data_IF_901298390084
#
_entry.id   IF_901298390084
#
_cell.length_a   1.000
_cell.length_b   1.000
_cell.length_c   1.000
_cell.angle_alpha   90.00
_cell.angle_beta   90.00
_cell.angle_gamma   90.00
#
_symmetry.space_group_name_H-M   'P 1'
#
loop_
_entity.id
_entity.type
_entity.pdbx_description
1 polymer ?
#
# COMPACT_ATOMS: atom_id res chain seq x y z
N UNK A 1 -13.32 -8.90 6.71
CA UNK A 1 -12.84 -7.08 6.31
C UNK A 1 -12.73 -6.47 7.21
N UNK A 2 -11.53 -6.16 8.07
CA UNK A 2 -11.08 -5.43 9.05
C UNK A 2 -10.42 -4.20 9.14
N UNK A 3 -10.90 -2.70 9.26
CA UNK A 3 -10.19 -0.84 8.95
C UNK A 3 -10.49 -0.37 10.43
N UNK A 4 -8.66 -0.52 10.79
CA UNK A 4 -8.76 1.14 11.59
C UNK A 4 -7.33 0.89 11.29
N UNK A 5 -6.69 2.60 10.72
CA UNK A 5 -5.34 2.87 11.00
C UNK A 5 -5.02 2.65 12.66
N UNK A 6 -3.52 1.91 12.71
CA UNK A 6 -3.08 1.80 14.20
C UNK A 6 -1.52 1.35 14.45
N UNK A 7 -1.28 2.53 14.19
CA UNK A 7 0.31 2.94 14.14
C UNK A 7 0.98 1.96 15.39
N UNK A 8 2.24 1.56 15.01
CA UNK A 8 3.05 1.08 15.98
C UNK A 8 2.95 1.80 17.25
N UNK A 9 2.90 1.02 18.35
CA UNK A 9 3.28 2.27 20.18
C UNK A 9 4.69 1.94 19.84
N UNK A 10 4.82 3.90 20.19
CA UNK A 10 6.53 4.30 20.28
C UNK A 10 6.32 4.56 22.04
N UNK A 11 7.34 5.01 22.67
CA UNK A 11 8.03 5.90 23.78
C UNK A 11 7.50 6.91 23.82
N UNK A 12 7.29 7.69 22.68
CA UNK A 12 6.37 9.13 22.12
C UNK A 12 4.85 8.96 22.59
N UNK A 13 4.26 7.59 21.88
CA UNK A 13 2.91 7.77 21.74
C UNK A 13 2.71 7.42 23.15
N UNK A 14 3.53 6.39 23.93
CA UNK A 14 2.75 5.73 25.22
C UNK A 14 2.82 7.29 26.02
N UNK A 15 3.97 7.93 26.14
CA UNK A 15 4.02 9.29 26.99
C UNK A 15 2.85 10.08 26.65
N UNK A 16 2.33 10.35 25.28
CA UNK A 16 1.91 11.13 24.95
C UNK A 16 0.24 10.76 25.72
N UNK A 17 -0.61 9.34 25.33
CA UNK A 17 -1.04 8.81 26.00
C UNK A 17 -1.22 8.75 27.25
N UNK A 18 -0.25 8.48 28.30
CA UNK A 18 -0.14 8.74 29.72
C UNK A 18 -0.38 9.99 30.46
N UNK A 19 0.22 11.77 29.26
CA UNK A 19 -0.46 12.49 29.76
C UNK A 19 -1.84 13.05 29.37
N UNK A 20 -2.42 12.32 28.49
CA UNK A 20 -4.06 12.36 28.38
C UNK A 20 -4.79 11.44 29.60
N UNK A 21 -4.39 10.19 29.87
CA UNK A 21 -5.06 9.74 30.85
C UNK A 21 -4.61 10.06 32.02
N UNK A 22 -3.55 10.41 32.19
CA UNK A 22 -3.23 10.62 34.00
C UNK A 22 -2.66 9.23 34.52
N UNK A 23 -2.51 8.09 33.87
CA UNK A 23 -2.22 7.10 33.89
C UNK A 23 -1.12 6.43 32.78
N UNK A 24 0.41 5.92 33.47
CA UNK A 24 1.48 4.75 32.43
C UNK A 24 0.41 3.40 32.38
N UNK A 25 0.42 3.20 30.82
CA UNK A 25 -0.25 2.16 30.62
C UNK A 25 0.42 1.49 29.30
N UNK A 26 1.78 0.35 30.16
CA UNK A 26 2.68 -0.24 28.96
C UNK A 26 1.60 -0.73 27.72
N UNK A 27 0.28 -1.17 27.94
CA UNK A 27 -0.41 -1.82 26.66
C UNK A 27 -1.27 -0.84 25.71
N UNK A 28 -1.09 0.71 26.34
CA UNK A 28 -1.80 1.63 25.83
C UNK A 28 -1.24 1.62 23.97
N UNK A 29 -2.40 1.71 23.14
CA UNK A 29 -2.61 1.99 21.54
C UNK A 29 -3.43 3.41 20.84
N UNK A 30 -2.65 4.30 20.32
CA UNK A 30 -3.18 5.18 19.78
C UNK A 30 -3.65 4.46 17.98
N UNK A 31 -5.19 4.96 18.01
CA UNK A 31 -5.39 4.84 16.93
C UNK A 31 -6.37 6.05 16.24
N UNK A 32 -7.17 5.81 15.03
CA UNK A 32 -7.48 6.48 14.28
C UNK A 32 -9.27 6.46 14.84
N UNK A 33 -10.11 7.23 14.43
CA UNK A 33 -11.35 7.70 15.58
C UNK A 33 -11.96 6.49 14.28
N UNK A 34 -11.91 6.56 12.85
CA UNK A 34 -12.59 5.56 11.90
C UNK A 34 -12.59 3.55 12.98
N UNK A 35 -13.54 3.29 12.00
CA UNK A 35 -13.51 1.55 12.78
C UNK A 35 -14.41 0.86 12.26
N UNK A 36 -14.09 0.11 11.04
CA UNK A 36 -14.93 -0.52 10.24
C UNK A 36 -14.51 -1.83 10.93
N UNK A 37 -16.09 -2.94 10.65
CA UNK A 37 -15.58 -4.69 10.78
C UNK A 37 -16.52 -4.96 9.79
N UNK A 38 -16.73 -5.65 9.00
CA UNK A 38 -17.54 -6.26 8.13
C UNK A 38 -17.26 -8.03 8.31
N UNK A 39 -18.45 -8.81 8.84
CA UNK A 39 -18.39 -10.19 8.88
C UNK A 39 -18.99 -11.06 8.17
N UNK A 40 -18.53 -12.53 7.22
CA UNK A 40 -19.62 -13.02 7.12
C UNK A 40 -20.24 -13.53 7.92
N UNK A 41 -21.88 -13.81 7.76
CA UNK A 41 -22.48 -14.44 9.24
C UNK A 41 -22.60 -15.66 9.03
N UNK A 42 -21.71 -16.43 9.49
CA UNK A 42 -21.31 -17.72 9.19
C UNK A 42 -20.75 -18.59 10.24
N UNK A 43 -21.84 -18.64 11.24
CA UNK A 43 -20.90 -19.30 12.79
C UNK A 43 -21.61 -20.35 13.54
N UNK A 44 -21.14 -21.67 13.39
CA UNK A 44 -21.55 -23.11 14.11
C UNK A 44 -21.85 -23.16 15.35
N UNK A 45 -21.31 -22.31 16.30
CA UNK A 45 -21.66 -22.17 17.85
C UNK A 45 -22.43 -20.66 18.19
N UNK A 46 -23.10 -20.21 17.06
CA UNK A 46 -23.42 -18.89 17.71
C UNK A 46 -22.13 -18.08 17.45
N UNK A 47 -22.47 -16.52 17.76
CA UNK A 47 -21.81 -15.01 18.07
C UNK A 47 -22.59 -14.62 18.94
N UNK A 48 -21.67 -13.08 19.59
CA UNK A 48 -22.04 -12.17 19.49
C UNK A 48 -23.31 -11.52 18.60
N UNK A 49 -23.48 -10.85 19.62
CA UNK A 49 -24.30 -9.52 18.59
C UNK A 49 -23.76 -8.06 18.43
N UNK A 50 -22.97 -8.62 17.69
CA UNK A 50 -21.61 -7.36 16.91
C UNK A 50 -22.15 -6.52 16.33
N UNK A 51 -23.23 -6.57 15.60
CA UNK A 51 -24.36 -5.38 14.87
C UNK A 51 -24.37 -4.87 16.11
N UNK A 52 -25.05 -4.67 17.42
CA UNK A 52 -25.00 -3.89 17.90
C UNK A 52 -24.25 -3.16 17.86
N UNK A 53 -22.60 -3.36 18.22
CA UNK A 53 -21.59 -2.48 18.24
C UNK A 53 -21.59 -1.92 16.94
N UNK A 54 -22.17 -1.95 15.67
CA UNK A 54 -21.62 -1.63 14.28
C UNK A 54 -21.27 -2.22 12.91
N UNK A 55 -20.82 -3.54 13.61
CA UNK A 55 -20.57 -4.86 12.67
C UNK A 55 -21.49 -4.59 11.85
N UNK A 56 -20.80 -4.90 10.38
CA UNK A 56 -21.76 -5.27 9.35
C UNK A 56 -21.84 -6.70 9.11
N UNK A 57 -22.60 -7.02 9.59
CA UNK A 57 -23.09 -8.74 9.04
C UNK A 57 -23.53 -8.98 7.56
N UNK A 58 -22.96 -9.93 6.72
CA UNK A 58 -23.08 -10.17 5.17
C UNK A 58 -23.06 -11.31 4.95
N UNK A 59 -23.32 -11.93 3.77
CA UNK A 59 -23.46 -13.37 2.99
C UNK A 59 -22.00 -13.44 2.61
N UNK A 60 -21.62 -12.48 1.78
CA UNK A 60 -19.89 -12.47 1.57
C UNK A 60 -19.44 -11.60 1.82
N UNK A 61 -18.41 -11.67 1.90
CA UNK A 61 -17.16 -10.46 2.57
C UNK A 61 -16.39 -10.43 1.67
N UNK A 62 -16.19 -10.87 0.53
CA UNK A 62 -15.28 -10.88 -0.68
C UNK A 62 -14.85 -9.78 -1.04
N UNK A 63 -16.32 -8.85 -1.78
CA UNK A 63 -16.29 -7.70 -2.36
C UNK A 63 -16.01 -6.58 -1.50
N UNK A 64 -16.15 -6.62 0.18
CA UNK A 64 -15.66 -5.42 0.52
C UNK A 64 -14.39 -5.37 1.19
N UNK A 65 -13.95 -6.83 1.44
CA UNK A 65 -12.39 -7.24 1.05
C UNK A 65 -11.47 -6.48 -0.04
N UNK A 66 -11.58 -7.08 -1.25
CA UNK A 66 -11.10 -6.15 -2.16
C UNK A 66 -11.20 -5.04 -2.55
N UNK A 67 -12.28 -4.33 -2.16
CA UNK A 67 -12.10 -2.96 -2.05
C UNK A 67 -11.13 -2.26 -1.28
N UNK A 68 -11.40 -2.69 0.21
CA UNK A 68 -10.01 -2.06 1.14
C UNK A 68 -8.78 -2.56 1.02
N UNK A 69 -8.40 -3.83 0.21
CA UNK A 69 -7.17 -4.18 0.32
C UNK A 69 -6.70 -3.60 -0.88
N UNK A 70 -7.85 -3.09 -2.12
CA UNK A 70 -7.01 -2.33 -3.24
C UNK A 70 -7.18 -0.67 -3.22
N UNK A 71 -8.17 -0.39 -2.57
CA UNK A 71 -7.94 1.61 -2.85
C UNK A 71 -7.49 1.85 -1.19
N UNK A 72 -7.60 1.27 -0.32
CA UNK A 72 -6.57 1.91 1.30
C UNK A 72 -5.84 1.10 1.59
N UNK A 73 -5.17 -0.28 0.99
CA UNK A 73 -4.07 -0.77 1.23
C UNK A 73 -3.09 -1.04 0.23
N UNK A 74 -3.65 -0.88 -1.00
CA UNK A 74 -2.76 -0.75 -2.28
C UNK A 74 -2.39 0.70 -2.42
N UNK A 75 -3.37 2.04 -2.01
CA UNK A 75 -2.80 3.09 -1.93
C UNK A 75 -1.81 3.18 -0.75
N UNK A 76 -1.73 2.61 0.10
CA UNK A 76 -0.92 2.69 1.32
C UNK A 76 0.21 2.15 0.95
N UNK A 77 0.49 0.61 0.12
CA UNK A 77 1.73 0.24 -0.56
C UNK A 77 2.58 1.33 -1.41
N UNK A 78 1.62 1.68 -2.36
CA UNK A 78 1.83 3.00 -3.22
C UNK A 78 2.52 3.91 -2.83
N UNK A 79 2.18 5.12 -1.26
CA UNK A 79 2.44 5.54 -0.78
C UNK A 79 3.51 5.43 -0.04
N UNK A 80 3.72 4.27 0.52
CA UNK A 80 5.12 3.99 1.49
C UNK A 80 6.44 3.93 0.67
N UNK A 81 6.25 3.12 -0.51
CA UNK A 81 7.12 2.71 -1.25
C UNK A 81 7.75 4.51 -1.40
N UNK A 82 7.22 4.59 -2.28
CA UNK A 82 7.15 6.38 -3.34
C UNK A 82 7.86 7.34 -1.96
N UNK A 83 6.75 7.36 -0.88
CA UNK A 83 7.05 8.87 -0.11
C UNK A 83 8.48 8.24 0.74
N UNK A 84 8.70 6.87 0.99
CA UNK A 84 10.08 6.64 1.90
C UNK A 84 10.98 6.87 0.80
N UNK A 85 11.15 6.74 -0.40
CA UNK A 85 12.38 6.97 -1.21
C UNK A 85 12.23 8.49 -1.84
N UNK A 86 11.28 9.43 -1.30
CA UNK A 86 11.03 10.63 -1.64
C UNK A 86 11.63 11.09 -0.18
N UNK A 87 11.87 10.54 0.92
CA UNK A 87 12.34 11.11 2.30
C UNK A 87 10.53 11.70 3.30
N UNK A 88 10.11 11.18 2.43
CA UNK A 88 8.89 11.11 3.55
C UNK A 88 8.83 10.04 4.68
N UNK A 89 9.13 10.48 5.60
CA UNK A 89 8.90 9.73 7.12
C UNK A 89 6.90 9.06 7.58
N UNK A 90 6.54 9.66 7.35
CA UNK A 90 4.85 9.48 7.50
C UNK A 90 3.96 9.48 6.05
N UNK A 91 3.13 9.01 5.91
CA UNK A 91 1.48 8.45 5.28
C UNK A 91 1.11 10.21 5.32
N UNK A 92 1.02 10.82 6.57
CA UNK A 92 0.28 12.27 6.77
C UNK A 92 1.61 13.57 5.62
N UNK A 93 2.93 13.44 5.42
CA UNK A 93 3.79 13.91 4.97
C UNK A 93 3.74 13.95 3.54
N UNK A 94 3.74 12.57 3.05
CA UNK A 94 2.92 12.16 1.68
C UNK A 94 1.93 13.31 1.16
N UNK A 95 0.52 13.12 1.87
CA UNK A 95 -0.31 14.02 1.72
C UNK A 95 -0.12 15.60 2.15
N UNK A 96 0.79 16.19 2.62
CA UNK A 96 0.85 17.36 2.37
C UNK A 96 1.38 17.90 1.14
N UNK A 97 1.85 16.84 0.23
CA UNK A 97 2.56 17.25 -1.38
C UNK A 97 1.16 16.72 -2.01
N UNK A 98 0.99 17.93 -2.97
CA UNK A 98 -0.08 17.86 -3.65
C UNK A 98 -0.36 16.48 -4.76
N UNK A 99 1.00 16.27 -4.81
CA UNK A 99 1.46 15.44 -6.44
C UNK A 99 0.84 13.56 -5.49
N UNK A 100 1.74 13.57 -4.72
CA UNK A 100 1.34 12.77 -4.42
C UNK A 100 0.12 12.14 -3.50
N UNK A 101 -0.73 13.46 -2.77
CA UNK A 101 -2.38 13.46 -2.84
C UNK A 101 -3.11 13.00 -3.96
N UNK A 102 -2.79 13.91 -4.97
CA UNK A 102 -3.40 13.46 -6.53
C UNK A 102 -3.51 12.31 -7.02
N UNK A 103 -1.96 11.66 -6.91
CA UNK A 103 -1.42 10.52 -7.32
C UNK A 103 -2.43 9.02 -6.79
N UNK A 104 -2.52 9.45 -5.23
CA UNK A 104 -3.20 8.02 -4.13
C UNK A 104 -4.51 8.39 -5.02
N UNK A 105 -5.52 9.70 -4.91
CA UNK A 105 -6.65 9.63 -5.27
C UNK A 105 -6.76 9.07 -6.94
N UNK A 106 -5.91 9.06 -7.94
CA UNK A 106 -6.31 9.03 -8.86
C UNK A 106 -5.90 7.05 -8.96
N UNK A 107 -4.64 7.14 -8.01
CA UNK A 107 -4.74 5.44 -8.13
C UNK A 107 -5.86 4.55 -7.50
N UNK A 108 -6.66 4.90 -6.49
CA UNK A 108 -8.07 4.73 -5.90
C UNK A 108 -8.79 4.84 -6.97
N UNK A 109 -9.07 5.58 -7.81
CA UNK A 109 -10.31 5.93 -8.54
C UNK A 109 -10.60 5.35 -9.81
N UNK A 110 -9.47 5.39 -10.55
CA UNK A 110 -8.91 5.20 -12.11
C UNK A 110 -8.42 3.78 -11.77
N UNK A 111 -7.64 3.30 -11.46
CA UNK A 111 -7.29 2.00 -11.44
C UNK A 111 -7.45 1.23 -10.40
N UNK A 112 -8.09 1.19 -8.88
CA UNK A 112 -7.77 0.15 -7.89
C UNK A 112 -9.69 -0.15 -8.06
N UNK A 113 -10.56 1.11 -8.17
CA UNK A 113 -12.07 0.82 -8.28
C UNK A 113 -12.69 0.32 -9.48
N UNK A 114 -12.28 0.51 -10.81
CA UNK A 114 -12.42 -0.37 -11.93
C UNK A 114 -12.25 -1.59 -11.88
N UNK A 115 -11.56 -2.15 -10.63
CA UNK A 115 -11.33 -3.67 -10.80
C UNK A 115 -11.91 -4.73 -9.64
N UNK A 116 -12.91 -3.76 -8.70
CA UNK A 116 -13.84 -4.32 -8.06
C UNK A 116 -14.91 -4.66 -7.79
N UNK A 117 -15.75 -5.56 -7.88
CA UNK A 117 -17.17 -6.14 -7.92
C UNK A 117 -18.07 -5.77 -6.72
N UNK A 118 -17.71 -4.20 -6.05
CA UNK A 118 -18.58 -3.87 -4.59
C UNK A 118 -19.56 -3.47 -5.77
N UNK A 119 -20.93 -3.41 -4.64
CA UNK A 119 -22.59 -2.96 -4.86
C UNK A 119 -22.73 -2.17 -3.88
N UNK A 120 -23.39 -0.78 -4.21
CA UNK A 120 -24.13 -0.17 -3.14
C UNK A 120 -23.02 0.67 -2.34
N UNK A 121 -22.08 0.43 -2.58
CA UNK A 121 -20.96 1.82 -1.81
C UNK A 121 -20.06 3.12 -3.31
N UNK A 122 -20.58 3.99 -2.41
CA UNK A 122 -19.78 5.27 -3.26
C UNK A 122 -18.34 5.04 -3.37
N UNK A 123 -18.10 5.04 -4.22
CA UNK A 123 -16.46 4.80 -4.39
C UNK A 123 -15.27 5.84 -4.00
N UNK A 124 -16.23 7.05 -4.78
CA UNK A 124 -15.51 8.12 -4.81
C UNK A 124 -15.19 8.62 -3.36
N UNK A 125 -16.80 8.46 -2.85
CA UNK A 125 -16.70 9.44 -0.89
C UNK A 125 -15.83 8.58 -0.32
N UNK A 126 -15.51 7.36 -1.00
CA UNK A 126 -15.12 6.19 0.23
C UNK A 126 -13.31 7.12 -0.08
N UNK A 127 -13.08 6.67 -1.42
CA UNK A 127 -11.63 7.26 -2.11
C UNK A 127 -11.47 8.80 -1.00
N UNK A 128 -12.71 9.99 -0.85
CA UNK A 128 -12.40 11.04 -0.34
C UNK A 128 -12.29 10.88 1.57
N UNK A 129 -12.66 9.79 1.83
CA UNK A 129 -12.36 9.42 3.15
C UNK A 129 -10.99 8.94 3.55
N UNK A 130 -10.58 8.11 2.61
CA UNK A 130 -9.32 7.57 2.72
C UNK A 130 -8.50 8.39 2.91
N UNK A 131 -8.42 9.50 1.34
CA UNK A 131 -7.52 11.03 1.77
C UNK A 131 -7.32 11.67 2.71
N UNK A 132 -8.53 11.60 3.82
CA UNK A 132 -8.97 12.47 4.66
C UNK A 132 -7.79 11.84 6.19
N UNK A 133 -7.88 10.27 5.87
CA UNK A 133 -7.64 9.57 6.74
C UNK A 133 -6.39 9.34 6.79
N UNK A 134 -5.93 9.22 5.72
CA UNK A 134 -4.06 9.47 5.25
C UNK A 134 -3.67 10.68 5.58
N UNK A 135 -3.87 11.41 5.70
CA UNK A 135 -3.85 13.23 5.86
C UNK A 135 -3.95 13.42 7.20
N UNK A 136 -4.48 12.93 8.36
CA UNK A 136 -4.43 12.69 9.80
C UNK A 136 -3.29 13.08 10.36
N UNK A 137 -2.88 14.08 10.81
CA UNK A 137 -1.22 14.61 11.56
C UNK A 137 -0.90 13.65 12.81
N UNK A 138 -2.35 13.45 13.25
CA UNK A 138 -2.10 13.03 14.86
C UNK A 138 -1.50 11.28 14.75
N UNK A 139 -1.87 10.91 13.95
CA UNK A 139 -1.37 9.41 13.22
C UNK A 139 0.04 9.62 12.35
N UNK A 140 1.31 9.44 13.53
CA UNK A 140 2.78 9.02 12.94
C UNK A 140 2.40 7.89 12.02
N UNK A 141 1.84 7.50 11.17
CA UNK A 141 2.13 6.30 10.69
C UNK A 141 3.34 5.99 9.23
N UNK A 142 4.44 5.49 10.09
CA UNK A 142 5.47 5.40 9.59
C UNK A 142 5.19 4.67 7.99
N UNK A 143 5.79 5.76 6.68
CA UNK A 143 5.76 4.67 5.41
C UNK A 143 6.61 3.70 5.28
N UNK A 144 8.14 3.49 6.33
CA UNK A 144 8.75 2.23 6.33
C UNK A 144 8.27 0.99 7.18
N UNK A 145 7.31 1.48 8.25
CA UNK A 145 6.37 0.21 8.61
C UNK A 145 5.34 -0.22 7.71
N UNK A 146 4.68 0.45 6.59
CA UNK A 146 3.39 0.29 5.70
C UNK A 146 4.52 -0.49 4.55
N UNK A 147 5.61 0.14 4.73
CA UNK A 147 6.73 -0.96 3.23
C UNK A 147 6.91 -2.23 3.88
N UNK A 148 6.89 -2.60 4.91
CA UNK A 148 7.69 -3.78 5.48
C UNK A 148 6.53 -5.23 4.92
N UNK A 149 7.35 -6.42 4.71
CA UNK A 149 6.84 -7.45 4.30
C UNK A 149 5.70 -7.02 3.05
N UNK A 150 6.32 -6.08 1.83
CA UNK A 150 5.90 -5.89 1.14
C UNK A 150 5.72 -7.37 0.14
N UNK A 151 6.30 -8.22 0.06
CA UNK A 151 6.58 -9.58 -0.27
C UNK A 151 5.00 -10.45 -0.35
N UNK A 152 4.18 -10.35 0.94
CA UNK A 152 3.29 -10.56 1.68
C UNK A 152 1.90 -9.77 0.63
N UNK A 153 2.14 -8.34 0.77
CA UNK A 153 0.96 -7.00 0.83
C UNK A 153 1.26 -7.32 -0.60
N UNK A 154 1.78 -7.13 -1.85
CA UNK A 154 1.52 -6.93 -3.58
C UNK A 154 0.63 -7.65 -3.94
N UNK A 155 0.81 -8.64 -4.18
CA UNK A 155 -0.33 -9.91 -4.76
C UNK A 155 -1.61 -9.26 -4.47
N UNK A 156 -1.97 -9.36 -3.54
CA UNK A 156 -3.44 -8.41 -3.32
C UNK A 156 -3.70 -7.09 -3.10
N UNK A 157 -2.96 -6.55 -3.04
CA UNK A 157 -3.16 -5.14 -3.09
C UNK A 157 -2.87 -4.25 -4.42
N UNK A 158 -1.68 -4.57 -5.18
CA UNK A 158 -1.68 -4.23 -6.49
C UNK A 158 -1.68 -5.39 -7.68
N UNK A 159 -0.88 -6.75 -7.81
CA UNK A 159 -1.00 -7.22 -8.70
C UNK A 159 -2.40 -7.70 -8.90
N UNK A 160 -3.24 -8.17 -8.50
CA UNK A 160 -4.70 -9.16 -8.80
C UNK A 160 -5.28 -8.25 -9.68
N UNK A 161 -4.75 -6.45 -9.13
CA UNK A 161 -5.73 -5.57 -9.86
C UNK A 161 -5.17 -4.95 -11.53
N UNK A 162 -4.03 -5.22 -11.15
CA UNK A 162 -2.99 -5.34 -12.74
C UNK A 162 -3.82 -6.67 -13.49
N UNK A 163 -3.89 -7.63 -12.81
CA UNK A 163 -4.44 -8.67 -13.86
C UNK A 163 -5.61 -8.52 -14.56
N UNK A 164 -6.68 -7.92 -13.78
CA UNK A 164 -7.75 -7.57 -14.21
C UNK A 164 -7.55 -6.63 -15.57
N UNK A 165 -6.82 -5.55 -15.12
CA UNK A 165 -6.58 -4.64 -16.28
C UNK A 165 -5.65 -4.76 -17.77
N UNK A 166 -4.97 -5.54 -16.95
CA UNK A 166 -4.11 -6.57 -18.47
C UNK A 166 -5.61 -7.41 -19.37
N UNK A 167 -6.36 -8.23 -18.51
CA UNK A 167 -7.68 -8.54 -19.04
C UNK A 167 -8.23 -7.32 -20.15
N UNK A 168 -8.22 -6.39 -19.57
CA UNK A 168 -9.15 -5.39 -20.00
C UNK A 168 -8.29 -4.14 -20.92
N UNK A 169 -7.64 -4.33 -21.24
CA UNK A 169 -6.61 -3.68 -21.88
C UNK A 169 -6.62 -2.50 -21.48
N UNK A 170 -6.99 -1.79 -20.00
CA UNK A 170 -7.12 -0.69 -19.82
C UNK A 170 -5.48 0.02 -19.00
N UNK A 171 -5.56 1.19 -18.73
CA UNK A 171 -4.34 2.04 -18.24
C UNK A 171 -4.46 1.32 -16.52
N UNK A 172 -3.37 1.65 -16.09
CA UNK A 172 -2.57 1.25 -14.68
C UNK A 172 -1.04 1.51 -14.60
N UNK A 173 -1.40 2.70 -15.14
CA UNK A 173 0.56 3.59 -14.79
C UNK A 173 0.91 3.82 -13.46
N UNK A 174 -0.35 3.99 -12.40
CA UNK A 174 0.29 4.35 -11.46
C UNK A 174 1.19 3.13 -10.22
N UNK A 175 -0.41 1.92 -10.78
CA UNK A 175 0.34 0.54 -10.26
C UNK A 175 1.18 0.11 -10.71
N UNK A 176 1.66 0.69 -11.96
CA UNK A 176 2.94 -0.02 -12.46
C UNK A 176 4.52 0.74 -11.32
N UNK A 177 3.67 1.69 -11.64
CA UNK A 177 5.03 2.95 -10.67
C UNK A 177 4.74 2.61 -8.99
N UNK A 178 3.93 1.96 -8.62
CA UNK A 178 3.84 1.13 -7.11
C UNK A 178 4.97 0.10 -7.15
N UNK A 179 4.55 -0.69 -8.22
CA UNK A 179 5.45 -1.70 -8.16
C UNK A 179 6.58 -1.62 -8.09
N UNK A 180 7.45 -0.70 -9.62
CA UNK A 180 8.36 -0.20 -9.47
C UNK A 180 9.41 0.18 -8.33
N UNK A 181 8.24 1.33 -7.89
CA UNK A 181 8.52 1.78 -6.24
C UNK A 181 9.09 0.79 -5.32
N UNK A 182 8.24 -0.05 -5.02
CA UNK A 182 8.83 -1.54 -3.90
C UNK A 182 9.92 -2.14 -4.71
N UNK A 183 10.28 -2.47 -5.85
CA UNK A 183 11.40 -2.86 -6.79
C UNK A 183 12.50 -2.17 -5.88
N UNK A 184 12.19 -0.72 -6.02
CA UNK A 184 13.44 0.69 -5.94
C UNK A 184 13.59 0.47 -4.35
N UNK A 185 12.95 0.20 -3.40
CA UNK A 185 12.99 0.63 -2.24
C UNK A 185 13.80 -0.81 -1.76
N UNK A 186 12.70 -2.17 -2.06
CA UNK A 186 13.80 -3.16 -1.76
C UNK A 186 15.05 -3.43 -2.33
N UNK A 187 15.29 -2.58 -2.92
CA UNK A 187 17.29 -2.53 -3.26
C UNK A 187 18.10 -1.94 -2.64
N UNK A 188 17.03 -1.53 -1.48
CA UNK A 188 18.56 -1.09 0.05
C UNK A 188 18.90 0.20 -0.12
N UNK A 189 18.58 0.94 -0.85
CA UNK A 189 19.24 2.20 -1.02
C UNK A 189 17.92 3.30 -1.64
N UNK A 190 17.68 4.65 -0.41
CA UNK A 190 17.33 5.92 -0.95
C UNK A 190 17.30 6.53 -1.98
N UNK A 191 16.48 7.57 -2.66
CA UNK A 191 16.85 8.63 -3.26
C UNK A 191 18.17 9.83 -2.70
N UNK A 192 18.39 9.80 -1.79
CA UNK A 192 19.40 10.37 -0.98
C UNK A 192 20.78 9.65 -0.75
N UNK A 193 20.90 8.64 -1.18
CA UNK A 193 21.61 7.60 -1.14
C UNK A 193 21.78 6.91 0.24
N UNK A 194 20.69 7.29 1.01
CA UNK A 194 21.18 6.38 2.14
C UNK A 194 20.86 5.03 2.00
N UNK A 195 21.30 4.25 3.08
CA UNK A 195 20.83 2.51 3.28
C UNK A 195 19.24 2.46 4.07
N UNK A 196 18.55 1.74 3.43
CA UNK A 196 17.36 0.93 3.79
C UNK A 196 17.52 -0.04 4.32
N UNK A 197 16.48 -0.15 5.97
CA UNK A 197 16.39 -1.31 6.34
C UNK A 197 15.06 -2.00 6.01
N UNK A 198 15.76 -2.82 4.76
CA UNK A 198 14.34 -3.77 4.03
C UNK A 198 14.15 -5.08 4.99
N UNK A 199 12.51 -4.80 5.40
CA UNK A 199 12.06 -6.18 6.39
C UNK A 199 11.08 -6.31 6.01
N UNK A 200 11.15 -7.84 5.21
CA UNK A 200 10.50 -8.80 4.70
C UNK A 200 10.77 -10.23 4.81
N UNK A 201 10.12 -10.98 5.01
CA UNK A 201 9.99 -12.43 5.06
C UNK A 201 10.85 -13.13 4.32
N UNK A 202 10.60 -12.48 2.57
CA UNK A 202 11.95 -12.98 1.78
C UNK A 202 13.24 -11.91 1.75
N UNK A 203 13.72 -11.19 2.65
CA UNK A 203 14.24 -9.72 2.41
C UNK A 203 15.83 -10.22 2.18
N UNK A 204 16.29 -12.15 2.56
CA UNK A 204 17.41 -12.93 2.27
C UNK A 204 17.48 -12.92 0.74
N UNK A 205 16.19 -13.59 0.06
CA UNK A 205 16.50 -13.90 -1.27
C UNK A 205 16.24 -12.87 -2.15
N UNK A 206 15.35 -11.89 -1.74
CA UNK A 206 15.42 -10.35 -2.09
C UNK A 206 17.02 -9.54 -2.53
N UNK A 207 17.50 -9.99 -1.17
CA UNK A 207 19.17 -9.33 -1.10
C UNK A 207 20.44 -9.96 -2.22
N UNK A 208 20.07 -11.54 -2.30
CA UNK A 208 21.18 -11.99 -3.28
C UNK A 208 20.48 -11.56 -4.70
N UNK A 209 19.35 -11.38 -4.94
CA UNK A 209 19.17 -10.51 -6.40
C UNK A 209 19.21 -9.80 -6.64
N UNK A 210 19.29 -8.72 -5.92
CA UNK A 210 19.96 -7.56 -5.87
C UNK A 210 21.19 -7.13 -5.87
N UNK A 211 21.78 -8.05 -4.99
CA UNK A 211 23.09 -8.58 -4.96
C UNK A 211 24.10 -8.61 -6.75
N UNK A 212 23.04 -9.68 -6.86
CA UNK A 212 23.45 -10.26 -7.83
C UNK A 212 23.11 -9.52 -9.68
N UNK A 213 21.79 -8.38 -9.45
CA UNK A 213 22.28 -7.81 -10.29
C UNK A 213 22.54 -6.44 -10.75
N UNK A 214 22.96 -6.04 -12.16
CA UNK A 214 23.04 -4.60 -12.59
C UNK A 214 21.40 -3.37 -12.10
N UNK A 215 21.38 -2.00 -12.10
CA UNK A 215 20.20 -1.51 -12.06
C UNK A 215 19.31 -1.79 -13.42
N UNK A 216 20.47 -2.18 -14.29
CA UNK A 216 19.45 -2.54 -15.65
C UNK A 216 18.60 -4.16 -15.59
N UNK A 217 19.09 -4.91 -15.09
CA UNK A 217 18.77 -6.52 -14.57
C UNK A 217 18.09 -6.18 -13.52
N UNK A 218 17.93 -5.33 -12.59
CA UNK A 218 17.07 -5.36 -11.53
C UNK A 218 15.66 -5.80 -11.65
N UNK A 219 14.55 -5.30 -12.70
CA UNK A 219 13.45 -5.21 -12.90
C UNK A 219 13.22 -7.06 -12.91
N UNK A 220 14.13 -7.53 -13.84
CA UNK A 220 14.13 -9.27 -14.27
C UNK A 220 14.38 -10.10 -13.28
N UNK A 221 15.11 -9.82 -12.56
CA UNK A 221 15.89 -10.09 -11.72
C UNK A 221 14.66 -10.50 -9.99
N UNK A 222 14.34 -9.30 -9.94
CA UNK A 222 13.49 -9.34 -8.73
C UNK A 222 11.70 -10.40 -9.03
N UNK A 223 11.51 -9.64 -10.68
CA UNK A 223 10.34 -10.72 -11.22
C UNK A 223 10.68 -12.31 -11.11
N UNK A 224 11.49 -12.60 -10.94
CA UNK A 224 12.08 -14.07 -10.71
C UNK A 224 11.11 -14.58 -9.47
N UNK A 225 11.01 -13.34 -8.61
CA UNK A 225 9.91 -14.07 -7.82
C UNK A 225 8.95 -14.49 -7.37
N UNK A 226 8.58 -15.89 -8.25
CA UNK A 226 7.57 -16.24 -8.33
C UNK A 226 6.26 -16.64 -6.90
N UNK A 227 6.58 -16.48 -6.07
CA UNK A 227 5.94 -16.14 -5.00
C UNK A 227 5.47 -15.06 -4.65
N UNK A 228 5.30 -14.01 -5.10
CA UNK A 228 4.67 -12.44 -5.29
C UNK A 228 4.40 -12.94 -6.58
N UNK A 229 4.73 -12.95 -8.00
CA UNK A 229 4.27 -12.15 -9.15
C UNK A 229 3.80 -13.58 -9.61
N UNK A 230 3.56 -14.73 -9.53
CA UNK A 230 3.32 -15.52 -9.93
C UNK A 230 4.12 -15.98 -11.26
N UNK A 231 3.29 -16.94 -12.09
CA UNK A 231 3.95 -17.80 -13.38
C UNK A 231 3.18 -16.68 -14.26
N UNK A 232 2.31 -15.86 -14.35
CA UNK A 232 1.65 -15.21 -15.16
C UNK A 232 2.07 -14.10 -15.61
N UNK A 233 3.00 -13.29 -14.74
CA UNK A 233 2.79 -11.77 -14.85
C UNK A 233 4.52 -11.80 -15.13
N UNK A 234 5.66 -12.35 -15.02
CA UNK A 234 7.00 -12.22 -15.18
C UNK A 234 6.71 -13.08 -16.77
N UNK A 235 6.33 -13.62 -17.18
CA UNK A 235 5.86 -13.88 -18.57
C UNK A 235 4.96 -13.32 -19.54
N UNK A 236 4.61 -12.26 -18.90
CA UNK A 236 3.70 -10.77 -20.01
C UNK A 236 4.48 -9.97 -20.20
N UNK A 237 4.57 -9.85 -21.89
CA UNK A 237 5.35 -8.63 -21.67
C UNK A 237 5.12 -7.06 -21.72
N UNK A 238 3.68 -6.85 -21.42
CA UNK A 238 3.02 -5.95 -21.54
C UNK A 238 3.30 -5.33 -20.47
N UNK A 239 2.93 -6.49 -19.12
CA UNK A 239 3.45 -6.34 -17.78
C UNK A 239 5.12 -5.48 -17.45
N UNK A 240 5.77 -6.59 -18.02
CA UNK A 240 6.90 -6.31 -17.64
C UNK A 240 7.86 -5.06 -18.17
N UNK A 241 7.19 -4.38 -19.48
CA UNK A 241 7.53 -3.31 -20.57
C UNK A 241 7.05 -1.94 -19.62
N UNK A 242 5.84 -2.34 -18.80
CA UNK A 242 5.36 -1.03 -17.84
C UNK A 242 6.06 -0.49 -16.71
N UNK A 243 6.52 -2.41 -15.93
CA UNK A 243 7.58 -2.13 -15.05
C UNK A 243 8.67 -1.30 -14.94
N UNK A 244 9.49 -2.25 -15.64
CA UNK A 244 10.76 -1.22 -16.51
C UNK A 244 10.62 0.25 -16.68
N UNK A 245 9.64 0.75 -17.77
CA UNK A 245 9.75 2.07 -17.96
C UNK A 245 9.56 2.77 -16.20
N UNK A 246 8.64 2.33 -15.44
CA UNK A 246 8.25 3.33 -14.36
C UNK A 246 9.78 2.86 -13.10
N UNK A 247 10.57 1.99 -13.18
CA UNK A 247 11.67 1.58 -12.74
C UNK A 247 12.56 2.44 -13.78
N UNK A 248 13.09 2.60 -14.96
CA UNK A 248 13.69 3.43 -15.13
C UNK A 248 13.41 5.34 -15.02
N UNK A 249 12.33 5.91 -15.03
CA UNK A 249 11.82 6.82 -14.67
C UNK A 249 12.08 6.94 -13.20
N UNK A 250 12.00 6.09 -12.53
CA UNK A 250 12.54 6.43 -10.42
C UNK A 250 14.32 6.29 -10.53
N UNK A 251 14.69 5.70 -11.53
CA UNK A 251 16.17 5.36 -11.47
C UNK A 251 16.48 6.69 -11.55
N UNK A 252 15.96 7.21 -12.92
CA UNK A 252 16.88 8.34 -13.18
C UNK A 252 16.26 9.58 -13.06
N UNK A 253 15.12 9.80 -12.58
CA UNK A 253 14.44 11.36 -11.78
C UNK A 253 14.34 11.15 -10.15
N UNK A 254 14.33 9.93 -9.62
CA UNK A 254 13.79 10.13 -8.76
C UNK A 254 12.53 9.38 -7.95
N UNK A 255 11.96 9.21 -7.22
CA UNK A 255 10.45 8.51 -7.06
C UNK A 255 9.37 9.72 -7.21
N UNK A 256 9.65 11.14 -6.86
CA UNK A 256 8.64 12.05 -6.69
C UNK A 256 8.66 12.52 -8.18
N UNK A 257 9.73 12.88 -9.25
CA UNK A 257 9.85 13.32 -10.16
C UNK A 257 9.22 11.85 -10.79
N UNK A 258 9.42 11.18 -11.09
CA UNK A 258 8.57 10.02 -11.35
C UNK A 258 7.29 10.00 -11.24
N UNK A 259 6.99 10.38 -10.23
CA UNK A 259 5.34 10.24 -10.02
C UNK A 259 4.52 11.34 -10.56
N UNK A 260 5.50 12.58 -10.84
CA UNK A 260 4.91 13.72 -11.73
C UNK A 260 4.64 13.33 -13.00
N UNK A 261 6.08 12.78 -14.02
CA UNK A 261 6.08 12.29 -14.99
C UNK A 261 4.57 11.39 -15.02
N UNK A 262 4.69 10.14 -14.50
CA UNK A 262 3.94 9.21 -14.34
C UNK A 262 2.21 10.54 -14.81
N UNK A 263 2.03 10.87 -13.83
CA UNK A 263 0.50 12.32 -13.55
C UNK A 263 0.33 13.49 -15.14
N UNK A 264 1.68 13.33 -15.94
CA UNK A 264 2.18 14.30 -16.96
C UNK A 264 2.06 15.90 -16.51
N UNK A 265 2.39 15.85 -15.25
CA UNK A 265 1.93 17.38 -14.26
C UNK A 265 3.44 17.99 -13.89
#
# INVERSE_FOLDING_TARGET
MVDRIVPAATDESLAEISQHLGVNDPCAISCEPFIQWVVEDNFVAGRPAWEVAGVQMVNDVLPWEEMKLRMLNGSHSFLAYLGYLSGFAHISDCMQDRAFRHAARTLMLNEQAPTLQIKDVDLTQYADKLIARFANPALKHKTWQIAMDGSQKLPQRMLAGIRIHLGCETDWSLLALGVAGWMRYVSGVDDAGNAIDVRDPLSDKIRELVAGSSSEQRVTALLSLREVFGDDLPDNPHFVQAIEQAWQQIVQFGAHQALLNTLKI
#
